data_IF_643392420128
#
_entry.id   IF_643392420128
#
_cell.length_a   1.000
_cell.length_b   1.000
_cell.length_c   1.000
_cell.angle_alpha   90.00
_cell.angle_beta   90.00
_cell.angle_gamma   90.00
#
_symmetry.space_group_name_H-M   'P 1'
#
loop_
_entity.id
_entity.type
_entity.pdbx_description
1 polymer ?
#
# COMPACT_ATOMS: atom_id res chain seq x y z
N UNK A 1 -25.83 24.77 12.64
CA UNK A 1 -25.41 23.64 13.17
C UNK A 1 -24.98 22.48 11.88
N UNK A 2 -23.70 22.69 11.61
CA UNK A 2 -23.22 22.11 10.09
C UNK A 2 -23.50 20.64 10.12
N UNK A 3 -24.27 20.12 9.54
CA UNK A 3 -24.48 18.66 9.30
C UNK A 3 -23.38 18.02 9.08
N UNK A 4 -22.10 17.28 9.40
CA UNK A 4 -21.66 16.52 9.22
C UNK A 4 -22.00 14.68 8.20
N UNK A 5 -21.93 15.56 6.74
CA UNK A 5 -22.70 14.79 5.94
C UNK A 5 -21.25 13.33 6.29
N UNK A 6 -22.15 12.19 6.10
CA UNK A 6 -21.25 11.17 6.04
C UNK A 6 -19.96 11.54 4.62
N UNK A 7 -19.96 12.15 3.59
CA UNK A 7 -19.04 12.17 2.83
C UNK A 7 -17.98 12.93 3.16
N UNK A 8 -17.64 14.14 4.42
CA UNK A 8 -16.77 14.80 4.77
C UNK A 8 -16.05 13.97 5.56
N UNK A 9 -16.17 12.96 6.13
CA UNK A 9 -16.10 11.77 7.32
C UNK A 9 -15.05 10.87 5.76
N UNK A 10 -15.42 10.20 4.91
CA UNK A 10 -14.93 10.11 3.79
C UNK A 10 -13.93 10.61 3.28
N UNK A 11 -14.02 12.14 3.11
CA UNK A 11 -13.10 12.76 2.59
C UNK A 11 -11.86 13.21 3.63
N UNK A 12 -11.79 13.65 4.85
CA UNK A 12 -11.25 13.10 5.65
C UNK A 12 -10.27 12.37 5.88
N UNK A 13 -10.69 11.26 5.61
CA UNK A 13 -10.32 9.49 5.54
C UNK A 13 -8.84 9.67 4.21
N UNK A 14 -8.77 10.10 3.46
CA UNK A 14 -8.41 10.27 2.34
C UNK A 14 -6.84 10.73 2.15
N UNK A 15 -6.84 11.97 2.98
CA UNK A 15 -6.32 13.15 3.05
C UNK A 15 -5.01 12.45 3.39
N UNK A 16 -5.01 11.51 4.59
CA UNK A 16 -3.57 10.38 5.02
C UNK A 16 -2.74 9.69 4.48
N UNK A 17 -3.20 9.18 2.51
CA UNK A 17 -2.63 8.15 2.18
C UNK A 17 -2.34 9.06 0.86
N UNK A 18 -1.31 9.23 0.38
CA UNK A 18 -0.19 9.50 -0.67
C UNK A 18 0.04 8.78 -1.70
N UNK A 19 -1.08 7.60 -1.59
CA UNK A 19 -0.79 6.76 -2.46
C UNK A 19 -1.73 5.79 -2.46
N UNK A 20 -2.05 5.85 -3.91
CA UNK A 20 -3.17 4.67 -4.61
C UNK A 20 -2.68 3.31 -5.06
N UNK A 21 -3.50 2.12 -5.52
CA UNK A 21 -3.47 1.01 -5.73
C UNK A 21 -4.13 0.79 -7.14
N UNK A 22 -3.25 0.80 -8.38
CA UNK A 22 -4.17 0.25 -9.41
C UNK A 22 -3.30 -0.90 -9.95
N UNK A 23 -4.52 -1.58 -10.05
CA UNK A 23 -4.52 -2.93 -10.68
C UNK A 23 -4.09 -3.50 -12.07
N UNK A 24 -3.64 -3.98 -12.67
CA UNK A 24 -2.81 -4.46 -13.78
C UNK A 24 -4.05 -5.53 -14.41
N UNK A 25 -5.37 -5.81 -13.65
CA UNK A 25 -6.36 -6.07 -14.65
C UNK A 25 -7.21 -5.62 -15.25
N UNK A 26 -6.70 -4.06 -14.75
CA UNK A 26 -7.83 -2.77 -16.09
C UNK A 26 -6.85 -2.86 -17.06
N UNK A 27 -5.92 -3.26 -17.49
CA UNK A 27 -4.74 -3.04 -18.55
C UNK A 27 -5.46 -3.51 -19.59
N UNK A 28 -6.27 -4.55 -19.80
CA UNK A 28 -6.76 -5.33 -21.07
C UNK A 28 -8.11 -3.75 -21.85
N UNK A 29 -8.83 -3.25 -20.88
CA UNK A 29 -9.84 -2.27 -21.28
C UNK A 29 -9.19 -1.10 -21.63
N UNK A 30 -7.93 -1.00 -21.01
CA UNK A 30 -7.05 0.61 -20.82
C UNK A 30 -6.74 0.57 -22.28
N UNK A 31 -6.55 -0.70 -22.55
CA UNK A 31 -5.41 -0.99 -24.30
C UNK A 31 -6.83 -0.76 -25.21
N UNK A 32 -7.97 -0.76 -24.96
CA UNK A 32 -9.37 -0.66 -25.89
C UNK A 32 -9.55 0.48 -26.49
N UNK A 33 -8.79 1.44 -25.33
CA UNK A 33 -9.11 3.08 -25.75
C UNK A 33 -8.40 3.98 -26.57
N UNK A 34 -8.09 4.73 -26.99
CA UNK A 34 -7.70 5.72 -28.16
C UNK A 34 -6.87 6.48 -27.16
N UNK A 35 -5.63 7.08 -27.83
CA UNK A 35 -4.20 7.58 -26.24
C UNK A 35 -4.93 8.61 -25.78
N UNK A 36 -5.64 9.46 -26.62
CA UNK A 36 -6.02 10.88 -26.15
C UNK A 36 -7.32 10.20 -24.57
N UNK A 37 -7.78 9.30 -25.33
CA UNK A 37 -8.98 8.76 -23.87
C UNK A 37 -8.44 8.41 -22.43
N UNK A 38 -7.08 7.30 -22.79
CA UNK A 38 -6.33 7.22 -21.56
C UNK A 38 -5.48 8.30 -21.25
N UNK A 39 -5.00 9.49 -21.83
CA UNK A 39 -4.74 10.16 -21.19
C UNK A 39 -5.81 10.98 -20.27
N UNK A 40 -7.31 11.35 -20.63
CA UNK A 40 -8.62 11.60 -19.66
C UNK A 40 -8.48 11.09 -18.87
N UNK A 41 -8.52 9.48 -18.93
CA UNK A 41 -8.28 8.60 -17.98
C UNK A 41 -7.64 8.37 -16.98
N UNK A 42 -6.09 9.09 -17.28
CA UNK A 42 -4.93 9.05 -15.97
C UNK A 42 -5.79 9.96 -15.36
N UNK A 43 -5.74 11.15 -15.81
CA UNK A 43 -5.99 12.65 -15.26
C UNK A 43 -7.59 12.35 -14.19
N UNK A 44 -8.11 11.86 -14.84
CA UNK A 44 -9.53 11.12 -13.87
C UNK A 44 -9.42 10.87 -12.76
N UNK A 45 -8.36 9.40 -12.89
CA UNK A 45 -8.45 8.91 -11.70
C UNK A 45 -7.02 9.70 -10.50
N UNK A 46 -6.14 10.35 -11.12
CA UNK A 46 -5.75 11.30 -10.57
C UNK A 46 -6.30 12.20 -9.79
N UNK A 47 -7.51 13.27 -10.11
CA UNK A 47 -8.56 14.00 -9.84
C UNK A 47 -9.40 13.18 -9.05
N UNK A 48 -9.68 11.72 -8.87
CA UNK A 48 -10.63 11.35 -8.24
C UNK A 48 -9.97 10.93 -6.71
N UNK A 49 -8.06 10.85 -6.82
CA UNK A 49 -7.56 10.23 -5.95
C UNK A 49 -6.97 11.64 -4.60
N UNK A 50 -6.66 13.13 -5.69
CA UNK A 50 -6.65 14.03 -4.99
C UNK A 50 -7.94 15.17 -5.05
N UNK A 51 -8.88 14.60 -5.28
CA UNK A 51 -10.39 15.51 -4.79
C UNK A 51 -10.75 16.21 -5.35
N UNK A 52 -10.31 16.58 -7.09
CA UNK A 52 -10.17 17.65 -7.73
C UNK A 52 -11.36 16.98 -8.66
N UNK A 53 -12.21 17.98 -9.12
CA UNK A 53 -12.73 18.09 -10.26
C UNK A 53 -12.31 17.05 -11.70
N UNK A 54 -13.58 16.28 -11.78
CA UNK A 54 -13.48 15.19 -12.87
C UNK A 54 -13.40 15.96 -14.32
N UNK A 55 -12.43 15.67 -15.20
CA UNK A 55 -12.33 16.46 -16.71
C UNK A 55 -13.56 15.70 -17.59
N UNK A 56 -13.63 15.68 -17.90
CA UNK A 56 -14.78 15.85 -19.34
C UNK A 56 -13.91 15.01 -19.95
N UNK A 57 -15.26 13.48 -19.77
CA UNK A 57 -14.92 12.56 -20.45
C UNK A 57 -16.21 11.92 -21.30
N UNK A 58 -15.68 10.81 -22.55
CA UNK A 58 -16.82 10.45 -23.24
C UNK A 58 -17.31 9.19 -22.21
N UNK A 59 -18.35 8.69 -22.87
CA UNK A 59 -19.15 7.63 -22.16
C UNK A 59 -18.04 5.99 -22.11
N UNK A 60 -17.60 6.04 -23.23
CA UNK A 60 -16.49 4.38 -22.95
C UNK A 60 -15.45 4.91 -21.79
N UNK A 61 -14.74 5.94 -22.09
CA UNK A 61 -13.68 6.53 -20.97
C UNK A 61 -14.64 6.34 -19.71
N UNK A 62 -15.82 7.10 -19.23
CA UNK A 62 -16.66 7.18 -18.32
C UNK A 62 -17.16 6.01 -17.54
N UNK A 63 -17.42 5.01 -18.56
CA UNK A 63 -17.49 3.53 -17.91
C UNK A 63 -16.50 3.12 -17.46
N UNK A 64 -15.07 2.86 -18.18
CA UNK A 64 -13.75 2.17 -17.66
C UNK A 64 -13.39 2.90 -16.52
N UNK A 65 -13.26 4.09 -16.01
CA UNK A 65 -13.14 5.44 -14.92
C UNK A 65 -14.14 4.78 -13.88
N UNK A 66 -14.96 4.51 -14.02
CA UNK A 66 -16.23 3.50 -12.83
C UNK A 66 -15.88 2.50 -12.41
N UNK A 67 -15.14 1.75 -13.40
CA UNK A 67 -14.65 0.24 -12.72
C UNK A 67 -13.06 0.78 -12.07
N UNK A 68 -12.43 1.30 -12.35
CA UNK A 68 -10.94 1.52 -11.65
C UNK A 68 -11.67 2.44 -10.52
N UNK A 69 -12.58 3.32 -10.42
CA UNK A 69 -12.81 4.33 -9.38
C UNK A 69 -13.61 3.12 -8.00
N UNK A 70 -14.54 2.48 -8.14
CA UNK A 70 -14.88 1.53 -7.46
C UNK A 70 -13.77 0.32 -6.80
N UNK A 71 -13.09 -0.08 -7.70
CA UNK A 71 -11.60 -0.61 -7.17
C UNK A 71 -10.87 0.33 -6.26
N UNK A 72 -10.97 1.67 -6.43
CA UNK A 72 -9.73 2.53 -5.44
C UNK A 72 -10.72 2.76 -4.08
N UNK A 73 -11.76 3.13 -4.61
CA UNK A 73 -12.89 3.49 -3.56
C UNK A 73 -12.72 1.68 -2.43
N UNK A 74 -12.85 0.97 -3.05
CA UNK A 74 -12.87 -0.38 -2.08
C UNK A 74 -11.51 -0.52 -1.67
N UNK A 75 -10.77 -0.37 -2.14
CA UNK A 75 -9.21 -0.18 -1.34
C UNK A 75 -8.80 0.97 -0.41
N UNK A 76 -9.36 1.60 -0.54
CA UNK A 76 -9.45 2.89 0.08
C UNK A 76 -10.07 2.24 1.81
N UNK A 77 -11.22 1.71 1.55
CA UNK A 77 -11.88 1.33 3.00
C UNK A 77 -11.73 0.41 3.73
N UNK A 78 -11.00 -0.51 2.70
CA UNK A 78 -10.12 -1.90 3.01
C UNK A 78 -8.84 -1.07 4.25
N UNK A 79 -7.58 0.02 3.75
CA UNK A 79 -6.96 0.76 4.59
C UNK A 79 -7.26 1.13 5.24
N UNK A 80 -8.07 2.14 5.39
CA UNK A 80 -8.82 2.72 6.44
C UNK A 80 -9.49 1.74 7.71
N UNK A 81 -9.92 0.63 7.40
CA UNK A 81 -10.53 -0.46 8.32
C UNK A 81 -8.98 -0.81 8.78
N UNK A 82 -8.02 -1.11 8.33
CA UNK A 82 -6.98 -1.61 8.83
C UNK A 82 -6.45 -0.90 9.56
N UNK A 83 -6.21 0.44 9.25
CA UNK A 83 -5.41 1.88 10.37
C UNK A 83 -6.52 1.40 11.73
N UNK A 84 -7.67 1.92 11.42
CA UNK A 84 -8.50 2.01 12.58
C UNK A 84 -8.62 0.81 13.82
N UNK A 85 -8.26 -0.59 12.94
CA UNK A 85 -8.17 -1.72 13.96
C UNK A 85 -6.70 -1.39 14.39
N UNK A 86 -5.65 -1.29 13.57
CA UNK A 86 -4.04 -1.04 14.44
C UNK A 86 -4.18 0.00 15.37
N UNK A 87 -5.15 0.77 15.30
CA UNK A 87 -4.95 2.51 16.40
C UNK A 87 -5.93 1.23 17.44
N UNK A 88 -6.70 0.52 17.38
CA UNK A 88 -7.35 0.05 18.30
C UNK A 88 -6.58 -1.17 19.09
N UNK A 89 -5.58 -1.87 18.45
CA UNK A 89 -5.09 -2.90 18.70
C UNK A 89 -3.97 -1.97 19.83
N UNK A 90 -3.23 -1.13 18.95
CA UNK A 90 -2.11 -0.32 19.75
C UNK A 90 -3.02 0.54 21.34
N UNK A 91 -3.96 0.91 21.40
CA UNK A 91 -4.89 1.19 22.19
C UNK A 91 -5.26 -0.05 23.55
N UNK A 92 -5.37 -1.04 23.47
CA UNK A 92 -5.40 -2.12 24.12
C UNK A 92 -4.48 -2.86 24.35
N UNK A 93 -3.05 -1.69 24.49
CA UNK A 93 -1.97 -1.98 25.12
C UNK A 93 -0.95 -3.13 24.37
N UNK A 94 0.00 -2.49 23.74
CA UNK A 94 1.24 -3.08 23.25
C UNK A 94 1.74 -3.67 24.54
N UNK A 95 3.24 -4.67 23.58
CA UNK A 95 3.94 -5.31 24.77
C UNK A 95 3.26 -5.85 26.38
N UNK A 96 2.98 -6.40 27.08
CA UNK A 96 2.80 -6.26 28.30
C UNK A 96 4.48 -6.11 28.91
N UNK A 97 4.35 -4.89 30.00
CA UNK A 97 5.41 -4.44 30.49
C UNK A 97 5.49 -6.07 31.17
N UNK A 98 6.84 -6.12 31.26
CA UNK A 98 7.60 -7.01 32.72
C UNK A 98 7.40 -6.37 33.42
N UNK A 99 6.49 -7.68 34.16
CA UNK A 99 6.72 -7.31 35.46
C UNK A 99 7.96 -6.55 36.46
N UNK A 100 8.03 -5.89 36.72
CA UNK A 100 9.08 -5.43 37.66
C UNK A 100 9.03 -6.91 39.25
N UNK A 101 9.87 -7.78 38.48
CA UNK A 101 10.06 -8.73 39.46
C UNK A 101 10.71 -10.03 39.42
N UNK A 102 11.85 -9.15 38.20
CA UNK A 102 12.87 -10.54 37.86
C UNK A 102 14.36 -9.45 38.28
N UNK A 103 14.47 -9.02 39.51
CA UNK A 103 15.59 -8.89 39.99
C UNK A 103 17.12 -9.46 40.29
N UNK A 104 16.25 -10.71 40.31
CA UNK A 104 17.14 -11.59 41.13
C UNK A 104 17.77 -12.86 40.31
N UNK A 105 17.79 -12.81 38.97
CA UNK A 105 18.68 -13.61 38.31
C UNK A 105 19.71 -13.20 37.17
N UNK A 106 20.26 -11.54 37.70
CA UNK A 106 21.21 -11.14 36.60
C UNK A 106 22.60 -11.27 37.03
N UNK A 107 22.42 -12.64 37.97
CA UNK A 107 24.25 -13.31 38.45
C UNK A 107 24.54 -14.54 38.00
N UNK A 108 24.27 -15.18 36.94
CA UNK A 108 24.53 -16.47 36.15
C UNK A 108 24.82 -15.93 34.93
N UNK A 109 24.82 -15.48 33.99
CA UNK A 109 25.17 -15.21 32.54
C UNK A 109 26.61 -14.43 32.25
N UNK A 110 27.48 -14.66 33.36
CA UNK A 110 28.38 -13.89 32.96
C UNK A 110 30.03 -14.21 32.55
N UNK A 111 29.67 -15.71 31.97
CA UNK A 111 30.95 -16.40 31.74
C UNK A 111 30.26 -17.22 31.06
N UNK A 112 30.27 -17.06 29.40
CA UNK A 112 29.94 -17.85 28.17
C UNK A 112 30.79 -17.25 26.72
N UNK A 113 31.23 -17.36 26.54
CA UNK A 113 32.24 -17.16 25.40
C UNK A 113 31.43 -16.43 24.22
N UNK A 114 31.97 -15.37 23.82
CA UNK A 114 31.88 -15.38 22.02
C UNK A 114 30.90 -15.96 21.52
N UNK A 115 29.93 -16.22 20.44
CA UNK A 115 29.61 -16.96 19.71
C UNK A 115 29.59 -15.86 18.67
N UNK A 116 30.71 -15.19 18.25
CA UNK A 116 30.47 -14.50 16.89
C UNK A 116 30.86 -15.12 15.55
N UNK A 117 29.30 -16.17 15.34
CA UNK A 117 28.86 -16.24 13.70
C UNK A 117 28.66 -15.02 13.60
N UNK A 118 29.23 -14.64 12.36
CA UNK A 118 29.23 -13.52 11.27
C UNK A 118 27.99 -14.48 10.38
N UNK A 119 27.10 -14.69 9.54
CA UNK A 119 26.53 -15.26 8.47
C UNK A 119 26.99 -15.13 7.73
N UNK A 120 27.52 -16.35 7.33
CA UNK A 120 28.26 -16.42 6.00
C UNK A 120 27.17 -16.26 5.06
N UNK A 121 28.29 -15.90 3.68
CA UNK A 121 28.31 -16.00 2.52
C UNK A 121 26.63 -15.46 1.81
N UNK A 122 26.28 -14.34 1.25
CA UNK A 122 25.29 -14.54 0.05
C UNK A 122 26.28 -15.27 -0.85
N UNK A 123 25.60 -16.35 -1.34
CA UNK A 123 25.79 -17.18 -2.38
C UNK A 123 25.75 -16.23 -3.71
N UNK A 124 26.87 -16.26 -4.18
CA UNK A 124 26.78 -15.33 -6.17
C UNK A 124 26.26 -16.14 -6.40
N UNK A 125 25.23 -16.18 -7.21
CA UNK A 125 24.82 -17.55 -8.22
C UNK A 125 25.73 -16.86 -9.62
N UNK A 126 26.05 -17.42 -10.06
CA UNK A 126 27.35 -17.51 -11.31
C UNK A 126 26.43 -17.28 -12.37
N UNK A 127 26.32 -15.97 -12.90
CA UNK A 127 25.97 -15.75 -14.34
C UNK A 127 26.53 -16.63 -15.43
N UNK A 128 25.33 -17.71 -15.92
CA UNK A 128 25.67 -18.25 -17.40
C UNK A 128 26.17 -17.62 -17.99
N UNK A 129 27.27 -16.89 -18.89
CA UNK A 129 27.30 -16.25 -19.81
C UNK A 129 27.16 -17.19 -21.01
N UNK A 130 26.06 -17.04 -21.68
CA UNK A 130 25.69 -17.49 -23.26
C UNK A 130 26.61 -17.12 -23.95
N UNK A 131 27.03 -17.52 -24.75
CA UNK A 131 28.28 -17.21 -25.97
C UNK A 131 27.30 -17.37 -27.01
N UNK A 132 26.99 -16.11 -27.65
CA UNK A 132 26.81 -16.54 -28.71
C UNK A 132 27.96 -16.95 -29.93
N UNK A 133 27.64 -17.83 -30.67
CA UNK A 133 28.41 -18.55 -31.55
C UNK A 133 27.22 -18.93 -32.89
N UNK A 134 27.61 -17.48 -33.67
CA UNK A 134 27.48 -18.05 -35.37
C UNK A 134 26.84 -19.00 -36.18
N UNK A 135 26.31 -19.07 -36.73
CA UNK A 135 26.00 -18.96 -38.03
C UNK A 135 24.74 -18.50 -38.51
#
# INVERSE_FOLDING_TARGET
MRSVTKSNITIMARQNKDTFLLRHDFFPQIKMLAMEQRGRLLTAIYAHATEEELPEMDELTTLCFGFIRASLDANAKKYYAECEQNRENGRKGGRPKKADGFEENRTVFSESGGFSSKPAGNRENPIESVSDSDI
#
